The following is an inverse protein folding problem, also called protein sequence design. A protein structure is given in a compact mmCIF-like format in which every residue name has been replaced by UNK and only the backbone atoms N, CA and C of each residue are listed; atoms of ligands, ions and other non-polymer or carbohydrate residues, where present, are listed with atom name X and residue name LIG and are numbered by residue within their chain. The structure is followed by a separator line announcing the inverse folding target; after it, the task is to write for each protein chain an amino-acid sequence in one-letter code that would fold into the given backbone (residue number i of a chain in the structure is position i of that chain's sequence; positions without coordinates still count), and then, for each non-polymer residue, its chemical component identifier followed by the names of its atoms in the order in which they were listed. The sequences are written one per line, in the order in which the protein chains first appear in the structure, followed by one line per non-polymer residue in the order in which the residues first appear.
data_IF_406112514241
#
_entry.id   IF_406112514241
#
_cell.length_a   1.000
_cell.length_b   1.000
_cell.length_c   1.000
_cell.angle_alpha   90.00
_cell.angle_beta   90.00
_cell.angle_gamma   90.00
#
_symmetry.space_group_name_H-M   'P 1'
#
loop_
_entity.id
_entity.type
_entity.pdbx_description
1 polymer ?
#
# COMPACT_ATOMS: atom_id res chain seq x y z
N UNK A 1 2.14 -15.93 -45.18
CA UNK A 1 3.76 -16.71 -45.25
C UNK A 1 4.41 -17.35 -44.18
N UNK A 2 4.42 -18.66 -43.45
CA UNK A 2 5.09 -19.30 -42.14
C UNK A 2 6.58 -18.96 -43.03
N UNK A 3 7.30 -18.49 -41.44
CA UNK A 3 8.42 -19.37 -41.08
C UNK A 3 8.96 -19.02 -40.02
N UNK A 4 9.08 -20.03 -38.78
CA UNK A 4 9.54 -20.71 -38.45
C UNK A 4 10.72 -20.48 -37.13
N UNK A 5 10.70 -21.23 -36.41
CA UNK A 5 11.53 -21.81 -35.02
C UNK A 5 12.71 -20.92 -35.26
N UNK A 6 13.92 -20.56 -34.42
CA UNK A 6 15.27 -21.03 -34.22
C UNK A 6 14.91 -20.93 -31.85
N UNK A 7 15.47 -21.82 -31.46
CA UNK A 7 15.87 -22.05 -30.22
C UNK A 7 17.18 -22.34 -30.53
N UNK A 8 18.45 -21.72 -29.88
CA UNK A 8 19.88 -21.86 -29.90
C UNK A 8 19.99 -22.12 -28.48
N UNK A 9 20.38 -23.57 -27.65
CA UNK A 9 21.22 -23.82 -26.82
C UNK A 9 22.67 -22.71 -26.46
N UNK A 10 22.91 -22.48 -25.33
CA UNK A 10 24.41 -22.02 -24.69
C UNK A 10 24.25 -23.00 -23.55
N UNK A 11 25.37 -24.36 -24.00
CA UNK A 11 26.20 -24.82 -23.15
C UNK A 11 27.71 -23.98 -23.42
N UNK A 12 28.24 -23.68 -22.41
CA UNK A 12 29.87 -23.90 -22.59
C UNK A 12 30.21 -23.83 -20.96
N UNK A 13 31.09 -24.96 -20.99
CA UNK A 13 31.78 -25.59 -19.79
C UNK A 13 33.12 -24.38 -19.60
N UNK A 14 33.22 -24.10 -18.36
CA UNK A 14 34.79 -23.50 -18.18
C UNK A 14 35.26 -23.93 -17.39
N UNK A 15 36.01 -25.10 -16.92
CA UNK A 15 36.97 -25.94 -16.27
C UNK A 15 37.79 -25.26 -16.00
N UNK A 16 38.27 -24.84 -14.67
CA UNK A 16 39.79 -24.46 -14.52
C UNK A 16 39.71 -24.46 -12.67
N UNK A 17 40.61 -25.75 -12.51
CA UNK A 17 41.11 -26.09 -11.39
C UNK A 17 42.31 -25.30 -10.36
N UNK A 18 42.54 -25.20 -9.19
CA UNK A 18 43.95 -25.86 -8.94
C UNK A 18 43.46 -26.67 -7.26
N UNK A 19 43.90 -27.81 -7.42
CA UNK A 19 44.40 -28.81 -6.51
C UNK A 19 44.76 -28.36 -4.98
N UNK A 20 43.99 -29.05 -4.05
CA UNK A 20 44.20 -29.14 -2.46
C UNK A 20 44.43 -30.83 -2.41
N UNK A 21 45.24 -31.49 -2.17
CA UNK A 21 45.92 -32.48 -1.25
C UNK A 21 44.71 -33.76 -0.80
N UNK A 22 45.19 -34.61 -1.22
CA UNK A 22 44.10 -35.82 -0.55
C UNK A 22 44.15 -35.75 1.32
N UNK A 23 43.03 -36.53 1.65
CA UNK A 23 43.25 -37.10 2.74
C UNK A 23 42.24 -36.78 3.69
N UNK A 24 41.89 -38.03 3.87
CA UNK A 24 41.07 -38.98 4.91
C UNK A 24 39.59 -38.85 4.66
N UNK A 25 38.64 -40.18 4.21
CA UNK A 25 37.54 -40.84 4.85
C UNK A 25 38.07 -40.90 6.09
N UNK A 26 36.72 -40.43 6.94
CA UNK A 26 35.98 -41.39 7.93
C UNK A 26 34.68 -40.96 7.33
N UNK A 27 34.06 -42.14 7.72
CA UNK A 27 32.59 -42.64 8.04
C UNK A 27 31.19 -41.42 8.11
N UNK A 28 30.46 -41.47 8.13
CA UNK A 28 29.16 -40.43 7.87
C UNK A 28 28.55 -39.96 9.08
N UNK A 29 28.87 -38.98 9.66
CA UNK A 29 28.72 -38.15 10.19
C UNK A 29 27.41 -37.42 9.71
N UNK A 30 26.38 -38.06 10.37
CA UNK A 30 24.84 -36.97 10.23
C UNK A 30 24.92 -35.66 9.90
N UNK A 31 24.46 -35.42 8.54
CA UNK A 31 24.56 -33.86 8.24
C UNK A 31 23.15 -33.57 9.32
N UNK A 32 23.74 -32.33 10.12
CA UNK A 32 22.17 -31.51 10.64
C UNK A 32 21.10 -31.41 9.53
N UNK A 33 20.37 -31.52 9.35
CA UNK A 33 18.97 -31.44 8.46
C UNK A 33 19.27 -30.29 7.87
N UNK A 34 18.97 -29.76 6.48
CA UNK A 34 18.93 -28.14 6.29
C UNK A 34 17.57 -27.87 7.22
N UNK A 35 18.26 -26.51 7.86
CA UNK A 35 17.43 -26.18 8.59
C UNK A 35 16.19 -25.59 7.56
N UNK A 36 15.00 -26.00 7.82
CA UNK A 36 13.80 -26.03 7.44
C UNK A 36 13.77 -24.08 6.80
N UNK A 37 14.03 -23.83 5.29
CA UNK A 37 13.62 -22.79 4.83
C UNK A 37 12.60 -22.18 5.72
N UNK A 38 12.58 -21.25 6.11
CA UNK A 38 10.84 -20.36 7.00
C UNK A 38 10.10 -20.78 5.73
N UNK A 39 9.05 -21.26 5.96
CA UNK A 39 7.92 -21.78 5.43
C UNK A 39 7.70 -19.95 4.80
N UNK A 40 6.99 -20.15 3.87
CA UNK A 40 6.30 -18.98 3.03
C UNK A 40 5.12 -18.90 4.38
N UNK A 41 5.13 -17.32 4.56
CA UNK A 41 4.11 -16.77 5.42
C UNK A 41 2.79 -17.35 5.20
N UNK A 42 2.01 -18.12 5.72
CA UNK A 42 0.54 -18.82 5.48
C UNK A 42 -0.25 -18.27 5.77
N UNK A 43 -0.15 -16.62 5.61
CA UNK A 43 -1.03 -15.42 6.68
C UNK A 43 -1.80 -15.12 5.39
N UNK A 44 -1.64 -14.79 3.93
CA UNK A 44 -2.07 -14.71 2.78
C UNK A 44 -3.28 -15.12 2.38
N UNK A 45 -3.83 -16.51 3.27
CA UNK A 45 -4.40 -17.11 2.41
C UNK A 45 -6.01 -17.28 3.93
N UNK A 46 -5.71 -16.58 4.88
CA UNK A 46 -6.49 -17.06 5.94
C UNK A 46 -7.98 -16.15 5.92
N UNK A 47 -9.21 -17.05 5.71
CA UNK A 47 -10.40 -15.84 6.04
C UNK A 47 -10.08 -14.76 6.82
N UNK A 48 -9.29 -14.71 8.19
CA UNK A 48 -9.41 -13.10 8.34
C UNK A 48 -8.52 -12.16 7.59
N UNK A 49 -7.45 -12.64 6.64
CA UNK A 49 -6.85 -11.75 5.46
C UNK A 49 -7.59 -11.03 4.68
N UNK A 50 -8.30 -12.43 4.07
CA UNK A 50 -9.46 -11.80 3.31
C UNK A 50 -10.47 -10.84 3.51
N UNK A 51 -11.19 -10.82 4.72
CA UNK A 51 -11.99 -9.93 5.66
C UNK A 51 -11.27 -8.79 5.93
N UNK A 52 -10.34 -8.64 6.39
CA UNK A 52 -9.42 -7.33 6.37
C UNK A 52 -9.21 -6.54 4.85
N UNK A 53 -8.60 -7.27 4.07
CA UNK A 53 -8.54 -6.90 2.57
C UNK A 53 -10.18 -6.18 2.05
N UNK A 54 -11.49 -6.97 2.23
CA UNK A 54 -12.09 -6.45 2.30
C UNK A 54 -12.72 -4.70 2.52
N UNK A 55 -12.22 -4.95 3.80
CA UNK A 55 -12.45 -3.92 4.84
C UNK A 55 -11.66 -2.86 4.28
N UNK A 56 -10.57 -3.22 3.97
CA UNK A 56 -9.50 -1.93 3.03
C UNK A 56 -10.11 -1.34 2.32
N UNK A 57 -10.91 -2.29 1.27
CA UNK A 57 -11.63 -1.56 -0.12
C UNK A 57 -12.86 -0.83 0.22
N UNK A 58 -13.69 -1.60 0.97
CA UNK A 58 -14.99 -0.53 1.36
C UNK A 58 -14.36 0.84 1.98
N UNK A 59 -13.38 0.98 2.84
CA UNK A 59 -12.90 1.87 3.54
C UNK A 59 -12.25 2.91 2.29
N UNK A 60 -11.30 2.48 1.70
CA UNK A 60 -11.08 3.15 0.09
C UNK A 60 -12.12 3.60 -0.80
N UNK A 61 -13.40 3.04 -0.67
CA UNK A 61 -14.25 3.83 -1.83
C UNK A 61 -15.26 5.11 -0.52
N UNK A 62 -15.25 4.60 0.26
CA UNK A 62 -15.77 5.77 1.59
C UNK A 62 -14.42 6.93 1.35
N UNK A 63 -13.22 7.22 1.76
CA UNK A 63 -12.80 7.79 1.28
C UNK A 63 -12.22 8.73 -0.07
N UNK A 64 -13.17 7.97 -1.01
CA UNK A 64 -13.14 8.45 -2.11
C UNK A 64 -14.38 9.23 -2.17
N UNK A 65 -15.25 8.71 -1.43
CA UNK A 65 -16.51 9.49 -1.57
C UNK A 65 -16.22 10.87 -0.50
N UNK A 66 -15.56 10.60 0.65
CA UNK A 66 -15.09 12.30 0.97
C UNK A 66 -14.37 13.19 0.32
N UNK A 67 -13.67 11.84 -0.52
CA UNK A 67 -12.91 13.05 -1.37
C UNK A 67 -13.66 14.24 -2.53
N UNK A 68 -14.72 13.47 -2.86
CA UNK A 68 -15.27 14.13 -4.07
C UNK A 68 -16.66 14.89 -3.36
N UNK A 69 -16.96 14.44 -2.28
CA UNK A 69 -18.32 15.59 -1.27
C UNK A 69 -17.04 16.54 -0.73
N UNK A 70 -15.86 16.54 -0.44
CA UNK A 70 -15.34 17.43 0.14
C UNK A 70 -15.39 18.89 -1.30
N UNK A 71 -14.85 18.37 -2.32
CA UNK A 71 -14.34 18.65 -3.00
C UNK A 71 -15.50 19.80 -4.06
N UNK A 72 -16.68 18.88 -3.98
CA UNK A 72 -18.30 19.12 -4.14
C UNK A 72 -18.51 20.49 -2.98
N UNK A 73 -18.15 20.57 -1.97
CA UNK A 73 -18.66 21.81 -0.79
C UNK A 73 -17.63 22.81 -1.18
N UNK A 74 -16.22 22.66 -1.36
CA UNK A 74 -15.32 23.29 -1.47
C UNK A 74 -16.13 24.49 -2.72
N UNK A 75 -16.25 23.80 -4.30
CA UNK A 75 -16.88 24.43 -5.28
C UNK A 75 -17.92 25.25 -5.06
N UNK A 76 -18.85 25.54 -3.99
CA UNK A 76 -19.61 26.38 -3.21
C UNK A 76 -19.32 27.58 -3.59
N UNK A 77 -20.31 28.69 -4.23
CA UNK A 77 -19.66 29.80 -4.19
C UNK A 77 -19.79 30.62 -2.92
N UNK A 78 -20.48 30.51 -2.24
CA UNK A 78 -20.94 30.91 -0.41
C UNK A 78 -19.64 30.20 0.32
N UNK A 79 -18.35 31.13 0.20
CA UNK A 79 -17.00 30.13 1.25
C UNK A 79 -16.95 30.08 2.69
N UNK A 80 -18.03 31.14 2.97
CA UNK A 80 -18.71 30.31 4.47
C UNK A 80 -19.47 29.28 4.39
N UNK A 81 -20.41 29.10 4.12
CA UNK A 81 -21.00 27.89 3.61
C UNK A 81 -19.75 26.76 3.27
N UNK A 82 -19.03 26.72 2.58
CA UNK A 82 -18.21 25.50 2.00
C UNK A 82 -16.99 25.49 3.16
N UNK A 83 -17.32 26.62 4.08
CA UNK A 83 -15.76 26.20 4.74
C UNK A 83 -16.94 25.16 6.34
N UNK A 84 -17.84 25.54 6.37
CA UNK A 84 -19.13 24.85 7.23
C UNK A 84 -19.19 23.25 6.67
N UNK A 85 -19.71 23.26 5.37
CA UNK A 85 -19.81 22.22 5.23
C UNK A 85 -18.81 20.50 5.35
N UNK A 86 -17.89 21.43 4.87
CA UNK A 86 -16.22 20.55 4.78
C UNK A 86 -16.27 20.29 6.27
N UNK A 87 -16.15 21.26 7.30
CA UNK A 87 -15.77 20.65 8.63
C UNK A 87 -17.20 19.72 9.08
N UNK A 88 -18.63 19.87 8.59
CA UNK A 88 -19.04 18.66 9.16
C UNK A 88 -18.86 17.19 8.46
N UNK A 89 -18.19 17.23 7.09
CA UNK A 89 -17.84 16.44 6.55
C UNK A 89 -16.55 15.61 7.35
N UNK A 90 -15.84 16.56 7.28
CA UNK A 90 -14.41 16.28 8.43
C UNK A 90 -14.97 15.45 9.51
N UNK A 91 -15.72 16.22 10.51
CA UNK A 91 -16.41 15.53 11.52
C UNK A 91 -17.13 14.26 11.60
N UNK A 92 -18.19 14.12 10.32
CA UNK A 92 -18.25 13.02 9.98
C UNK A 92 -17.07 11.27 9.51
N UNK A 93 -16.65 12.03 8.52
CA UNK A 93 -15.63 10.63 8.15
C UNK A 93 -14.50 10.60 9.11
N UNK A 94 -14.54 11.72 10.31
CA UNK A 94 -13.27 11.10 11.62
C UNK A 94 -13.34 10.17 12.36
N UNK A 95 -14.84 9.50 12.65
CA UNK A 95 -14.50 8.30 13.59
C UNK A 95 -14.50 7.27 12.28
N UNK A 96 -15.08 6.83 11.25
CA UNK A 96 -14.91 5.76 10.19
C UNK A 96 -12.94 5.38 10.15
N UNK A 97 -12.61 7.03 9.70
CA UNK A 97 -11.32 6.53 9.71
C UNK A 97 -10.44 6.50 11.06
N UNK A 98 -10.58 6.74 12.05
CA UNK A 98 -10.57 6.41 13.37
C UNK A 98 -10.45 4.60 13.68
N UNK A 99 -11.42 4.66 13.18
CA UNK A 99 -11.86 3.27 13.78
C UNK A 99 -11.11 1.96 12.40
N UNK A 100 -11.16 2.58 11.30
CA UNK A 100 -9.99 1.56 10.37
C UNK A 100 -8.78 1.68 10.57
N UNK A 101 -8.14 2.68 11.29
CA UNK A 101 -7.05 3.14 12.07
C UNK A 101 -6.39 2.09 12.78
N UNK A 102 -7.26 2.18 13.54
CA UNK A 102 -7.59 0.88 14.88
C UNK A 102 -7.21 -0.54 14.72
N UNK A 103 -8.37 -0.55 13.56
CA UNK A 103 -8.72 -2.21 13.20
C UNK A 103 -7.14 -2.85 12.58
N UNK A 104 -6.15 -1.94 11.56
CA UNK A 104 -4.93 -1.53 10.56
C UNK A 104 -4.13 -2.10 11.93
N UNK A 105 -3.84 -1.40 12.78
CA UNK A 105 -2.81 -1.14 13.66
C UNK A 105 -3.29 -3.02 14.57
N UNK A 106 -4.62 -3.27 15.01
CA UNK A 106 -4.62 -4.30 15.54
C UNK A 106 -4.34 -5.66 14.56
N UNK A 107 -4.90 -5.70 13.14
CA UNK A 107 -4.95 -6.57 12.44
C UNK A 107 -3.21 -6.81 12.08
N UNK A 108 -2.13 -6.06 12.06
CA UNK A 108 -0.92 -5.68 11.76
C UNK A 108 -0.18 -6.05 12.63
N UNK A 109 -0.57 -5.52 14.08
CA UNK A 109 0.45 -6.16 15.21
C UNK A 109 0.02 -7.89 15.45
N UNK A 110 -1.38 -7.64 15.19
CA UNK A 110 -1.66 -9.34 15.24
C UNK A 110 -0.96 -10.48 14.21
N UNK A 111 -0.38 -9.90 13.31
CA UNK A 111 0.62 -10.38 12.06
C UNK A 111 1.83 -10.53 12.25
N UNK A 112 2.40 -9.45 13.56
CA UNK A 112 3.76 -9.44 14.00
C UNK A 112 4.43 -8.09 13.74
N UNK A 113 3.85 -7.12 12.63
CA UNK A 113 4.41 -6.03 12.42
C UNK A 113 4.92 -5.52 13.44
N UNK A 114 5.89 -4.80 13.76
CA UNK A 114 6.23 -3.56 14.64
C UNK A 114 4.88 -2.63 15.19
N UNK A 115 4.52 -2.68 16.25
CA UNK A 115 3.38 -1.99 17.26
C UNK A 115 4.01 -0.09 16.57
N UNK A 116 5.21 -0.17 16.66
CA UNK A 116 5.65 1.75 16.33
C UNK A 116 5.02 2.07 15.19
N UNK A 117 5.72 1.29 14.25
CA UNK A 117 5.71 1.61 12.83
C UNK A 117 3.80 1.31 12.49
N UNK A 118 2.88 1.00 12.97
CA UNK A 118 1.58 0.61 12.76
C UNK A 118 0.79 2.05 13.72
N UNK A 119 1.42 2.41 14.98
CA UNK A 119 1.35 3.61 15.58
C UNK A 119 1.39 4.87 14.44
N UNK A 120 2.07 4.83 13.97
CA UNK A 120 2.78 6.33 12.68
C UNK A 120 1.89 5.98 11.60
N UNK A 121 1.63 4.45 11.47
CA UNK A 121 0.78 3.98 9.77
C UNK A 121 -1.05 4.86 10.08
N UNK A 122 -1.18 4.48 11.68
CA UNK A 122 -2.91 4.74 12.11
C UNK A 122 -2.68 6.50 12.25
N UNK A 123 -1.73 6.94 12.82
CA UNK A 123 -1.55 8.33 12.63
C UNK A 123 -1.78 8.57 11.57
N UNK A 124 -1.07 8.27 10.19
CA UNK A 124 -0.97 9.28 9.12
C UNK A 124 -2.42 8.98 8.41
N UNK A 125 -2.87 7.58 8.29
CA UNK A 125 -4.24 7.40 8.15
C UNK A 125 -5.70 8.02 8.51
N UNK A 126 -5.28 8.57 10.17
CA UNK A 126 -6.13 9.65 10.62
C UNK A 126 -6.31 10.95 10.23
N UNK A 127 -5.21 11.17 9.57
CA UNK A 127 -4.50 12.58 8.55
C UNK A 127 -5.46 13.14 7.87
N UNK A 128 -6.04 11.99 6.83
CA UNK A 128 -6.20 11.76 5.88
C UNK A 128 -7.09 12.50 5.50
N UNK A 129 -8.76 12.77 6.78
CA UNK A 129 -9.38 14.14 6.30
C UNK A 129 -9.50 15.15 5.81
N UNK A 130 -7.68 15.72 7.21
CA UNK A 130 -7.53 16.65 7.38
C UNK A 130 -6.58 17.63 6.26
N UNK A 131 -6.03 16.30 5.69
CA UNK A 131 -4.72 16.55 4.41
C UNK A 131 -5.87 16.72 2.77
N UNK A 132 -6.60 16.28 2.62
CA UNK A 132 -7.69 16.51 1.61
C UNK A 132 -8.43 17.61 1.93
N UNK A 133 -8.86 17.81 2.84
CA UNK A 133 -9.80 19.21 3.31
C UNK A 133 -9.21 20.54 2.84
N UNK A 134 -7.33 20.38 3.24
CA UNK A 134 -6.46 21.17 3.04
C UNK A 134 -5.87 21.25 1.31
N UNK A 135 -5.77 20.01 0.35
CA UNK A 135 -5.64 20.12 -0.67
C UNK A 135 -6.83 20.72 -1.41
N UNK A 136 -8.13 20.36 -0.67
CA UNK A 136 -9.54 21.39 -1.56
C UNK A 136 -9.40 22.26 -1.44
N UNK A 137 -8.95 23.12 -0.36
CA UNK A 137 -9.20 24.69 0.16
C UNK A 137 -8.05 25.30 -0.77
N UNK A 138 -7.03 24.63 -0.77
CA UNK A 138 -5.89 25.38 -1.60
C UNK A 138 -6.22 25.24 -3.42
N UNK A 139 -6.78 24.49 -3.54
CA UNK A 139 -7.24 24.16 -5.30
C UNK A 139 -8.41 25.45 -5.57
N UNK A 140 -9.13 25.45 -4.48
CA UNK A 140 -10.39 26.65 -4.59
C UNK A 140 -9.73 27.83 -4.30
N UNK A 141 -8.73 27.68 -3.83
CA UNK A 141 -8.00 29.26 -3.67
C UNK A 141 -7.22 29.66 -4.86
N UNK A 142 -6.92 28.77 -5.46
CA UNK A 142 -6.03 28.85 -6.63
C UNK A 142 -6.73 29.84 -7.85
N UNK A 143 -6.24 30.57 -8.30
CA UNK A 143 -6.96 32.03 -9.42
C UNK A 143 -7.22 30.92 -10.63
N UNK A 144 -8.86 30.56 -10.79
CA UNK A 144 -8.88 30.07 -12.39
C UNK A 144 -8.34 30.89 -13.58
N UNK A 145 -6.93 30.30 -13.70
CA UNK A 145 -6.56 30.57 -15.06
C UNK A 145 -7.37 30.89 -15.87
N UNK A 146 -6.96 31.99 -16.32
CA UNK A 146 -7.95 32.69 -17.59
C UNK A 146 -8.39 31.40 -18.84
N UNK A 147 -9.06 31.14 -19.36
CA UNK A 147 -9.53 30.21 -20.43
C UNK A 147 -8.91 30.37 -21.25
N UNK A 148 -7.29 29.42 -21.62
CA UNK A 148 -7.10 30.01 -23.23
C UNK A 148 -7.82 30.88 -24.44
N UNK A 149 -7.39 31.68 -24.43
CA UNK A 149 -8.21 32.70 -25.44
C UNK A 149 -8.11 31.83 -26.78
N UNK A 150 -8.98 30.75 -27.51
CA UNK A 150 -9.20 30.26 -28.62
C UNK A 150 -8.63 31.75 -29.01
N UNK A 151 -7.52 31.56 -30.34
CA UNK A 151 -7.30 32.01 -31.30
C UNK A 151 -8.69 32.07 -32.45
N UNK A 152 -8.95 33.29 -32.74
CA UNK A 152 -9.53 33.53 -34.17
C UNK A 152 -9.47 33.19 -35.34
#
# INVERSE_FOLDING_TARGET
MRLLSSVAAVAALALTTPAFAAGQTPAPEAAPAPAAAPAPAEDADSPEAAAFEAKGEAFGEKMETMSNEMQAAAAQPDKAKAKTDLDALQARYQPEVDAFAAELQAFATGQGAPADQMAIAATQIKSIPAMVRTKVEEAAAAPAAAAPAQPQ
#
